data_IF_456679802563
#
_entry.id   IF_456679802563
#
_cell.length_a   1.000
_cell.length_b   1.000
_cell.length_c   1.000
_cell.angle_alpha   90.00
_cell.angle_beta   90.00
_cell.angle_gamma   90.00
#
_symmetry.space_group_name_H-M   'P 1'
#
loop_
_entity.id
_entity.type
_entity.pdbx_description
1 polymer ?
#
# COMPACT_ATOMS: atom_id res chain seq x y z
N UNK A 1 -47.23 -2.31 -25.61
CA UNK A 1 -46.34 -1.04 -26.76
C UNK A 1 -45.99 -0.65 -25.42
N UNK A 2 -47.01 0.06 -24.64
CA UNK A 2 -46.26 1.58 -23.69
C UNK A 2 -45.47 0.60 -22.39
N UNK A 3 -46.26 -0.70 -22.24
CA UNK A 3 -45.42 -1.61 -21.58
C UNK A 3 -44.35 -2.26 -21.81
N UNK A 4 -44.07 -2.10 -22.99
CA UNK A 4 -42.38 -2.84 -23.53
C UNK A 4 -41.44 -1.45 -23.60
N UNK A 5 -42.23 -0.64 -23.58
CA UNK A 5 -40.90 0.74 -23.75
C UNK A 5 -40.66 0.96 -22.58
N UNK A 6 -41.53 0.52 -21.60
CA UNK A 6 -41.44 0.87 -20.38
C UNK A 6 -40.61 -0.16 -19.77
N UNK A 7 -40.79 -1.25 -19.96
CA UNK A 7 -39.83 -2.36 -19.59
C UNK A 7 -38.37 -2.44 -20.02
N UNK A 8 -38.03 -1.22 -21.13
CA UNK A 8 -36.72 -1.19 -21.57
C UNK A 8 -36.06 -0.54 -21.25
N UNK A 9 -36.90 0.65 -20.67
CA UNK A 9 -36.20 1.88 -19.84
C UNK A 9 -36.26 1.21 -18.85
N UNK A 10 -36.34 0.43 -18.16
CA UNK A 10 -36.20 0.46 -16.16
C UNK A 10 -34.59 -0.81 -16.70
N UNK A 11 -35.02 -1.67 -17.58
CA UNK A 11 -33.79 -2.39 -18.08
C UNK A 11 -32.39 -1.82 -18.41
N UNK A 12 -32.84 -0.74 -19.13
CA UNK A 12 -31.31 0.07 -19.40
C UNK A 12 -31.28 0.60 -17.92
N UNK A 13 -32.37 1.49 -17.10
CA UNK A 13 -31.66 2.36 -16.16
C UNK A 13 -31.08 1.48 -15.39
N UNK A 14 -31.48 0.23 -14.66
CA UNK A 14 -30.82 -1.00 -14.23
C UNK A 14 -29.20 -1.43 -14.22
N UNK A 15 -29.68 -1.30 -16.00
CA UNK A 15 -28.14 -1.41 -16.26
C UNK A 15 -27.35 -0.04 -15.90
N UNK A 16 -27.46 1.11 -16.48
CA UNK A 16 -26.84 2.05 -16.03
C UNK A 16 -26.32 1.90 -14.38
N UNK A 17 -27.24 2.30 -13.65
CA UNK A 17 -26.96 1.98 -12.16
C UNK A 17 -25.86 0.83 -11.92
N UNK A 18 -26.28 -0.25 -12.14
CA UNK A 18 -25.06 -1.35 -12.09
C UNK A 18 -23.92 -0.90 -12.59
N UNK A 19 -23.61 -0.57 -13.54
CA UNK A 19 -22.50 -0.40 -14.45
C UNK A 19 -21.74 1.19 -13.60
N UNK A 20 -22.55 1.86 -12.52
CA UNK A 20 -22.48 2.84 -12.32
C UNK A 20 -21.71 2.48 -10.84
N UNK A 21 -22.50 1.80 -10.18
CA UNK A 21 -22.01 0.85 -8.77
C UNK A 21 -20.43 -0.08 -9.32
N UNK A 22 -20.52 -0.75 -10.48
CA UNK A 22 -19.22 -1.44 -10.98
C UNK A 22 -18.01 -0.06 -10.93
N UNK A 23 -18.23 0.65 -11.33
CA UNK A 23 -17.25 1.76 -11.62
C UNK A 23 -16.91 2.30 -10.73
N UNK A 24 -17.77 2.78 -9.25
CA UNK A 24 -17.04 3.16 -7.85
C UNK A 24 -16.16 1.94 -7.21
N UNK A 25 -17.01 0.86 -7.46
CA UNK A 25 -16.16 -0.05 -6.93
C UNK A 25 -15.06 -0.10 -7.42
N UNK A 26 -14.67 -0.17 -8.51
CA UNK A 26 -13.31 -0.27 -9.14
C UNK A 26 -12.47 0.67 -8.80
N UNK A 27 -12.75 2.25 -8.82
CA UNK A 27 -12.37 3.29 -8.07
C UNK A 27 -11.41 2.76 -6.62
N UNK A 28 -12.02 2.45 -6.50
CA UNK A 28 -12.39 2.36 -4.55
C UNK A 28 -11.17 1.29 -4.31
N UNK A 29 -11.36 0.02 -4.97
CA UNK A 29 -9.99 -1.15 -5.52
C UNK A 29 -8.88 0.01 -6.12
N UNK A 30 -8.48 0.47 -6.91
CA UNK A 30 -7.39 1.04 -7.85
C UNK A 30 -6.66 2.05 -6.65
N UNK A 31 -7.90 2.91 -5.71
CA UNK A 31 -7.03 3.76 -4.26
C UNK A 31 -6.31 3.33 -3.56
N UNK A 32 -7.60 1.33 -3.30
CA UNK A 32 -6.39 0.56 -2.15
C UNK A 32 -5.07 -0.09 -2.73
N UNK A 33 -5.25 0.11 -4.20
CA UNK A 33 -4.23 -0.59 -4.67
C UNK A 33 -2.69 0.43 -4.29
N UNK A 34 -3.27 1.51 -4.91
CA UNK A 34 -2.10 2.76 -4.56
C UNK A 34 -1.62 2.87 -3.35
N UNK A 35 -2.43 2.42 -2.31
CA UNK A 35 -2.56 3.00 -1.01
C UNK A 35 -1.02 1.74 -0.63
N UNK A 36 -1.58 0.33 -1.20
CA UNK A 36 -1.22 -0.55 -0.39
C UNK A 36 0.54 -0.88 -1.08
N UNK A 37 0.86 0.11 -2.59
CA UNK A 37 2.21 0.19 -3.19
C UNK A 37 3.03 1.26 -2.22
N UNK A 38 2.30 2.27 -1.85
CA UNK A 38 3.05 3.38 -1.08
C UNK A 38 3.54 2.48 -0.04
N UNK A 39 2.34 1.71 0.46
CA UNK A 39 2.94 1.33 1.85
C UNK A 39 3.99 0.46 2.01
N UNK A 40 4.16 -0.33 0.46
CA UNK A 40 5.13 -1.56 0.14
C UNK A 40 6.33 -0.52 0.02
N UNK A 41 6.14 0.80 -0.47
CA UNK A 41 7.78 1.41 -0.99
C UNK A 41 8.19 2.10 0.44
N UNK A 42 7.31 2.24 1.34
CA UNK A 42 7.83 3.05 2.68
C UNK A 42 8.66 1.88 3.61
N UNK A 43 7.79 0.62 3.23
CA UNK A 43 8.34 -0.25 4.14
C UNK A 43 9.58 -1.10 3.67
N UNK A 44 9.81 -0.77 2.43
CA UNK A 44 10.89 -1.32 1.93
C UNK A 44 12.36 -0.25 1.98
N UNK A 45 11.66 0.94 1.66
CA UNK A 45 12.66 1.97 2.45
C UNK A 45 12.76 2.03 3.80
N UNK A 46 12.10 1.71 5.09
CA UNK A 46 12.74 1.76 6.05
C UNK A 46 13.63 0.33 6.40
N UNK A 47 13.15 -0.48 5.60
CA UNK A 47 13.60 -1.56 5.81
C UNK A 47 15.34 -1.60 5.48
N UNK A 48 15.60 -0.88 4.42
CA UNK A 48 16.45 -0.53 3.81
C UNK A 48 17.81 0.51 4.45
N UNK A 49 17.18 1.49 4.99
CA UNK A 49 17.44 2.57 6.15
C UNK A 49 18.40 1.35 7.21
N UNK A 50 17.25 0.65 7.98
CA UNK A 50 17.54 0.04 9.15
C UNK A 50 19.14 -1.18 8.64
N UNK A 51 19.21 -1.24 7.53
CA UNK A 51 20.20 -2.50 6.96
C UNK A 51 21.56 -1.93 6.90
N UNK A 52 21.14 -0.39 6.39
CA UNK A 52 22.24 0.27 6.02
C UNK A 52 22.79 0.72 7.34
N UNK A 53 22.28 1.24 8.44
CA UNK A 53 22.22 1.67 9.87
C UNK A 53 23.17 0.59 10.33
N UNK A 54 22.43 -0.74 10.49
CA UNK A 54 23.35 -1.79 11.24
C UNK A 54 24.49 -1.99 10.14
N UNK A 55 24.74 -2.04 8.97
CA UNK A 55 26.36 -2.10 8.24
C UNK A 55 26.93 -0.93 8.38
N UNK A 56 26.89 0.20 8.92
CA UNK A 56 27.34 1.25 9.30
C UNK A 56 27.93 1.15 10.25
N UNK A 57 27.41 0.57 11.47
CA UNK A 57 27.60 0.19 12.98
C UNK A 57 28.71 -0.88 12.88
N UNK A 58 28.66 -1.96 12.05
CA UNK A 58 29.41 -2.81 11.65
C UNK A 58 30.70 -2.46 11.40
N UNK A 59 31.03 -1.69 10.56
CA UNK A 59 31.63 -0.87 9.98
C UNK A 59 32.90 -0.06 10.67
N UNK A 60 31.92 0.26 11.63
CA UNK A 60 32.32 1.69 12.44
C UNK A 60 32.69 0.91 13.88
N UNK A 61 33.90 0.20 14.31
CA UNK A 61 33.41 -1.11 15.31
C UNK A 61 33.98 0.38 16.79
N UNK A 62 34.53 1.33 15.97
CA UNK A 62 35.38 2.18 17.23
C UNK A 62 34.21 2.99 18.04
N UNK A 63 33.26 3.55 17.09
CA UNK A 63 32.37 4.18 17.64
C UNK A 63 31.06 2.93 18.92
N UNK A 64 31.47 1.97 18.73
CA UNK A 64 30.93 1.16 19.42
C UNK A 64 31.03 0.94 20.56
N UNK A 65 30.70 1.65 21.22
CA UNK A 65 31.54 1.17 22.57
C UNK A 65 30.47 0.26 22.80
N UNK A 66 31.00 0.40 22.13
CA UNK A 66 30.64 -1.16 22.43
C UNK A 66 30.72 -0.38 23.18
N UNK A 67 30.46 0.04 23.22
CA UNK A 67 30.83 -0.10 24.63
C UNK A 67 30.44 -0.92 24.61
N UNK A 68 30.37 -1.58 24.67
CA UNK A 68 30.52 -1.94 25.15
C UNK A 68 30.98 -3.19 25.26
N UNK A 69 31.56 -3.19 24.42
CA UNK A 69 32.13 -3.92 24.05
C UNK A 69 33.43 -3.65 25.36
N UNK A 70 32.89 -2.37 25.28
CA UNK A 70 33.85 -2.41 26.39
C UNK A 70 34.10 -2.89 27.22
N UNK A 71 33.28 -2.46 27.90
CA UNK A 71 32.93 -3.27 28.82
C UNK A 71 32.94 -4.10 29.28
N UNK A 72 33.13 -5.00 28.37
CA UNK A 72 33.49 -6.06 28.62
C UNK A 72 34.38 -6.27 28.03
N UNK A 73 34.88 -5.84 27.31
CA UNK A 73 36.19 -5.27 27.57
C UNK A 73 36.67 -5.50 28.85
N UNK A 74 36.54 -4.69 29.35
CA UNK A 74 36.57 -4.81 30.98
C UNK A 74 36.78 -5.73 31.21
#
# INVERSE_FOLDING_TARGET
QATAARLIREAEANQRSEVSRLEQEKALIEHSIQELRQYEHDYRASIRSFIESQLRDLEAPSSAPRGNQGMLGA
#
